data_IF_234910375247
#
_entry.id   IF_234910375247
#
_cell.length_a   1.000
_cell.length_b   1.000
_cell.length_c   1.000
_cell.angle_alpha   90.00
_cell.angle_beta   90.00
_cell.angle_gamma   90.00
#
_symmetry.space_group_name_H-M   'P 1'
#
loop_
_entity.id
_entity.type
_entity.pdbx_description
1 polymer ?
#
# COMPACT_ATOMS: atom_id res chain seq x y z
N UNK A 1 2.99 59.03 66.24
CA UNK A 1 3.53 57.68 67.85
C UNK A 1 4.97 57.79 67.50
N UNK A 2 5.82 58.75 68.37
CA UNK A 2 7.32 58.60 68.97
C UNK A 2 7.60 57.37 69.71
N UNK A 3 8.53 56.78 68.86
CA UNK A 3 9.70 56.45 70.07
C UNK A 3 11.38 56.34 69.40
N UNK A 4 12.24 57.48 69.96
CA UNK A 4 13.17 57.43 70.17
C UNK A 4 13.47 56.27 70.95
N UNK A 5 15.20 55.81 71.17
CA UNK A 5 15.83 55.64 72.39
C UNK A 5 17.77 55.87 71.36
N UNK A 6 18.00 56.72 71.79
CA UNK A 6 20.11 56.17 71.49
C UNK A 6 20.45 55.56 72.61
N UNK A 7 21.75 55.11 72.32
CA UNK A 7 22.73 55.15 73.11
C UNK A 7 23.81 54.64 73.02
N UNK A 8 25.00 54.33 72.82
CA UNK A 8 26.11 55.18 73.10
C UNK A 8 27.42 54.68 72.44
N UNK A 9 28.66 54.87 72.00
CA UNK A 9 29.85 56.22 72.99
C UNK A 9 31.05 55.33 71.95
N UNK A 10 31.86 56.31 72.18
CA UNK A 10 33.33 56.16 71.83
C UNK A 10 34.89 55.50 71.13
N UNK A 11 35.35 55.68 70.04
CA UNK A 11 36.22 56.55 70.41
C UNK A 11 37.27 56.02 70.89
N UNK A 12 38.43 55.60 70.17
CA UNK A 12 39.34 55.79 70.32
C UNK A 12 40.70 55.05 70.89
N UNK A 13 41.84 54.61 70.30
CA UNK A 13 43.13 54.75 70.35
C UNK A 13 44.37 53.18 70.15
N UNK A 14 44.75 53.38 69.60
CA UNK A 14 46.51 52.91 69.56
C UNK A 14 46.25 51.53 68.35
N UNK A 15 47.19 51.70 67.19
CA UNK A 15 48.82 52.49 67.50
C UNK A 15 49.44 51.89 66.39
N UNK A 16 50.00 53.30 65.66
CA UNK A 16 51.54 53.14 64.52
C UNK A 16 51.91 51.95 63.97
N UNK A 17 52.37 52.53 62.85
CA UNK A 17 53.73 51.63 62.27
C UNK A 17 53.42 51.70 60.71
N UNK A 18 54.32 52.51 59.96
CA UNK A 18 55.10 52.40 58.72
C UNK A 18 53.89 52.36 57.42
N UNK A 19 54.53 53.75 56.45
CA UNK A 19 55.08 54.00 55.79
C UNK A 19 55.21 52.27 54.28
N UNK A 20 54.79 52.76 53.30
CA UNK A 20 55.51 52.60 51.88
C UNK A 20 56.68 51.46 52.03
N UNK A 21 55.86 50.42 51.15
CA UNK A 21 57.04 49.93 49.94
C UNK A 21 56.27 48.18 49.87
N UNK A 22 55.55 47.62 49.12
CA UNK A 22 55.63 46.89 48.20
C UNK A 22 54.88 46.90 46.77
N UNK A 23 55.15 47.26 45.53
CA UNK A 23 54.61 46.64 44.11
C UNK A 23 54.47 45.46 43.98
N UNK A 24 53.81 45.21 43.66
CA UNK A 24 53.46 43.79 42.67
C UNK A 24 52.86 42.02 43.56
N UNK A 25 51.45 42.37 43.48
CA UNK A 25 50.92 41.23 43.04
C UNK A 25 49.93 40.99 42.55
N UNK A 26 49.60 40.74 41.39
CA UNK A 26 48.85 40.13 40.79
C UNK A 26 47.33 39.85 41.25
N UNK A 27 46.38 39.91 41.16
CA UNK A 27 45.31 39.64 40.40
C UNK A 27 44.74 40.25 39.38
N UNK A 28 45.09 39.69 38.27
CA UNK A 28 44.72 38.56 37.40
C UNK A 28 43.61 38.31 36.93
N UNK A 29 43.01 39.55 36.64
CA UNK A 29 41.85 39.18 35.79
C UNK A 29 41.79 38.26 34.48
N UNK A 30 41.63 37.32 34.87
CA UNK A 30 42.10 36.15 33.50
C UNK A 30 41.16 36.98 32.53
N UNK A 31 41.47 37.24 31.31
CA UNK A 31 41.46 37.90 30.14
C UNK A 31 41.07 36.15 29.57
N UNK A 32 39.77 35.82 30.07
CA UNK A 32 39.28 35.08 28.15
C UNK A 32 39.22 35.93 27.28
N UNK A 33 40.65 36.43 27.27
CA UNK A 33 40.49 36.78 25.20
C UNK A 33 40.01 35.18 24.65
N UNK A 34 38.73 34.85 24.82
CA UNK A 34 38.23 34.40 24.30
C UNK A 34 38.90 35.02 22.60
N UNK A 35 39.93 33.84 21.63
CA UNK A 35 40.69 34.50 20.95
C UNK A 35 39.62 34.86 19.47
N UNK A 36 39.85 35.89 19.48
CA UNK A 36 39.18 36.99 18.10
C UNK A 36 39.39 36.09 16.74
N UNK A 37 38.78 35.23 16.54
CA UNK A 37 38.57 34.69 15.46
C UNK A 37 37.85 35.64 14.70
N UNK A 38 39.39 36.07 14.25
CA UNK A 38 38.46 37.26 12.97
C UNK A 38 37.72 36.87 12.03
N UNK A 39 36.65 37.16 12.34
CA UNK A 39 35.08 37.28 11.93
C UNK A 39 35.52 38.02 10.46
N UNK A 40 36.10 37.78 9.40
CA UNK A 40 36.91 37.66 8.45
C UNK A 40 35.27 38.14 7.39
N UNK A 41 34.81 39.00 7.29
CA UNK A 41 33.54 39.46 6.85
C UNK A 41 33.93 39.69 5.24
N UNK A 42 33.09 38.94 4.09
CA UNK A 42 33.42 39.01 2.58
C UNK A 42 32.51 39.26 2.30
N UNK A 43 32.47 40.00 0.81
CA UNK A 43 31.78 40.69 0.19
C UNK A 43 30.86 39.14 -0.84
N UNK A 44 29.60 38.72 -1.06
CA UNK A 44 28.99 38.02 -2.08
C UNK A 44 28.61 38.90 -2.92
N UNK A 45 28.97 39.13 -4.34
CA UNK A 45 28.03 39.79 -5.28
C UNK A 45 26.76 38.20 -6.08
N UNK A 46 25.57 38.06 -5.72
CA UNK A 46 24.70 37.59 -6.62
C UNK A 46 23.56 38.28 -7.33
N UNK A 47 22.94 37.75 -8.38
CA UNK A 47 21.73 38.60 -9.36
C UNK A 47 20.52 38.11 -8.29
N UNK A 48 19.48 39.61 -8.53
CA UNK A 48 18.55 39.61 -7.96
C UNK A 48 17.40 38.29 -8.04
N UNK A 49 17.81 38.00 -9.05
CA UNK A 49 16.71 37.18 -9.37
C UNK A 49 17.63 35.56 -10.78
N UNK A 50 17.49 34.53 -10.17
CA UNK A 50 17.67 33.31 -10.82
C UNK A 50 17.02 32.58 -10.01
N UNK A 51 15.94 31.67 -10.97
CA UNK A 51 15.07 30.58 -10.58
C UNK A 51 15.85 29.53 -9.13
N UNK A 52 15.19 29.06 -8.74
CA UNK A 52 15.77 27.93 -7.79
C UNK A 52 17.21 28.46 -6.44
N UNK A 53 18.06 28.97 -7.18
CA UNK A 53 19.63 29.89 -7.48
C UNK A 53 18.80 30.70 -6.18
N UNK A 54 19.03 32.15 -6.68
CA UNK A 54 18.94 33.66 -6.09
C UNK A 54 17.36 33.80 -5.99
N UNK A 55 16.95 34.55 -5.16
CA UNK A 55 15.47 35.10 -5.05
C UNK A 55 15.90 36.26 -4.35
N UNK A 56 15.33 37.58 -4.53
CA UNK A 56 15.47 38.91 -3.64
C UNK A 56 14.44 39.07 -3.10
N UNK A 57 13.85 39.12 -1.78
CA UNK A 57 12.34 39.50 -1.23
C UNK A 57 12.58 41.11 -1.47
N UNK A 58 11.11 41.63 -1.15
CA UNK A 58 11.00 42.99 -0.44
C UNK A 58 11.47 43.38 0.52
N UNK A 59 12.25 43.20 1.23
CA UNK A 59 13.24 43.45 2.12
C UNK A 59 14.40 43.37 1.65
N UNK A 60 14.85 42.95 0.88
CA UNK A 60 16.52 42.98 0.15
C UNK A 60 17.10 42.09 0.65
N UNK A 61 16.50 40.75 1.26
CA UNK A 61 16.96 39.69 1.58
C UNK A 61 17.52 38.14 0.63
N UNK A 62 18.42 37.79 0.34
CA UNK A 62 18.29 36.87 -0.70
C UNK A 62 17.74 35.46 0.03
N UNK A 63 17.74 34.88 -0.73
CA UNK A 63 17.01 33.31 -0.46
C UNK A 63 17.49 32.58 -1.53
N UNK A 64 17.47 31.26 -1.59
CA UNK A 64 17.69 30.48 -2.75
C UNK A 64 18.78 29.39 -2.33
N UNK A 65 18.78 28.14 -3.07
CA UNK A 65 19.66 27.39 -2.81
C UNK A 65 21.90 27.76 -2.44
N UNK A 66 22.20 28.75 -3.64
CA UNK A 66 23.19 28.79 -3.78
C UNK A 66 23.19 30.21 -2.27
N UNK A 67 22.29 30.34 -1.73
CA UNK A 67 22.62 31.31 -0.55
C UNK A 67 22.23 30.47 0.44
N UNK A 68 21.43 29.47 0.85
CA UNK A 68 21.96 28.44 1.55
C UNK A 68 22.84 27.34 1.83
N UNK A 69 23.62 27.23 0.45
CA UNK A 69 24.72 26.63 0.63
C UNK A 69 25.89 27.26 1.17
N UNK A 70 25.86 28.70 0.81
CA UNK A 70 27.25 29.82 0.85
C UNK A 70 27.31 30.28 2.50
N UNK A 71 25.85 30.20 2.78
CA UNK A 71 25.87 30.57 4.64
C UNK A 71 26.23 29.19 5.11
N UNK A 72 25.81 28.08 4.53
CA UNK A 72 26.67 26.82 5.24
C UNK A 72 27.88 26.59 5.30
N UNK A 73 28.72 26.76 3.93
CA UNK A 73 30.12 27.02 3.66
C UNK A 73 30.88 27.84 4.90
N UNK A 74 30.28 29.24 5.11
CA UNK A 74 30.03 30.39 5.97
C UNK A 74 30.59 29.99 7.36
N UNK A 75 29.63 29.15 7.98
CA UNK A 75 29.51 28.88 9.05
C UNK A 75 30.22 27.85 9.49
N UNK A 76 30.47 27.00 8.74
CA UNK A 76 32.00 25.99 9.01
C UNK A 76 33.11 26.49 8.47
N UNK A 77 33.78 27.65 8.09
CA UNK A 77 34.75 28.54 8.35
C UNK A 77 34.90 29.57 9.30
N UNK A 78 33.68 29.71 9.77
CA UNK A 78 33.60 31.05 10.69
C UNK A 78 34.02 32.43 10.02
N UNK A 79 33.28 32.48 8.19
CA UNK A 79 33.24 33.72 7.70
C UNK A 79 31.77 33.87 7.85
N UNK A 80 31.81 35.58 8.32
CA UNK A 80 30.25 36.36 7.54
C UNK A 80 30.67 36.61 6.31
N UNK A 81 29.27 36.54 5.91
CA UNK A 81 28.89 37.04 4.18
C UNK A 81 27.89 37.90 4.20
N UNK A 82 28.42 39.23 3.44
CA UNK A 82 27.61 40.15 2.95
C UNK A 82 27.23 40.11 1.89
N UNK A 83 25.67 39.84 0.82
CA UNK A 83 25.27 40.09 -0.39
C UNK A 83 24.98 41.61 -0.89
N UNK A 84 26.09 41.40 -2.12
CA UNK A 84 25.91 42.41 -2.61
C UNK A 84 25.04 42.47 -3.63
N UNK A 85 23.36 42.64 -4.15
CA UNK A 85 22.95 42.49 -5.19
C UNK A 85 22.70 43.35 -6.24
N UNK A 86 22.94 42.69 -7.37
CA UNK A 86 22.89 42.94 -9.12
C UNK A 86 22.24 42.72 -9.57
N UNK A 87 21.69 43.40 -10.71
CA UNK A 87 20.11 43.33 -11.46
C UNK A 87 20.85 42.28 -12.08
N UNK A 88 21.61 42.04 -12.98
CA UNK A 88 21.74 41.37 -14.19
C UNK A 88 23.01 39.98 -13.61
N UNK A 89 23.29 38.93 -14.01
CA UNK A 89 24.67 38.34 -14.34
C UNK A 89 26.23 39.40 -14.85
N UNK A 90 26.44 40.10 -15.56
CA UNK A 90 27.23 40.87 -16.38
C UNK A 90 27.55 42.14 -15.57
N UNK A 91 26.23 42.74 -14.62
CA UNK A 91 26.77 43.41 -13.15
C UNK A 91 27.64 42.46 -12.13
N UNK A 92 26.77 41.44 -11.54
CA UNK A 92 27.40 40.18 -10.78
C UNK A 92 28.74 39.55 -10.95
N UNK A 93 29.05 39.48 -12.30
CA UNK A 93 30.49 39.09 -12.79
C UNK A 93 31.65 40.64 -13.28
N UNK A 94 30.76 41.57 -13.18
CA UNK A 94 31.75 42.86 -13.31
C UNK A 94 32.29 43.34 -12.12
N UNK A 95 31.43 43.16 -10.98
CA UNK A 95 31.43 43.46 -9.24
C UNK A 95 33.05 42.59 -8.96
N UNK A 96 32.81 41.41 -9.37
CA UNK A 96 33.85 40.77 -8.73
C UNK A 96 35.43 40.71 -9.60
N UNK A 97 35.01 41.47 -10.74
CA UNK A 97 36.19 41.56 -11.92
C UNK A 97 36.99 42.89 -11.48
N UNK A 98 36.23 43.74 -11.13
CA UNK A 98 36.49 45.42 -10.01
C UNK A 98 36.93 45.27 -8.98
N UNK A 99 36.13 44.67 -7.92
CA UNK A 99 36.67 43.97 -6.71
C UNK A 99 36.15 44.70 -5.40
N UNK A 100 34.63 45.05 -6.22
CA UNK A 100 33.30 45.48 -5.62
C UNK A 100 33.11 44.54 -4.61
N UNK A 101 33.27 42.92 -5.26
CA UNK A 101 32.81 42.16 -4.59
C UNK A 101 33.73 40.95 -4.22
N UNK A 102 34.02 40.13 -3.36
CA UNK A 102 34.87 39.16 -2.89
C UNK A 102 34.95 37.84 -3.49
N UNK A 103 33.34 37.41 -3.88
CA UNK A 103 33.22 36.11 -4.09
C UNK A 103 32.27 36.26 -5.18
N UNK A 104 32.19 35.21 -6.00
CA UNK A 104 30.20 34.94 -6.34
C UNK A 104 30.12 33.68 -5.67
N UNK A 105 29.04 33.35 -4.91
CA UNK A 105 28.94 31.74 -4.56
C UNK A 105 28.43 30.59 -5.25
N UNK A 106 28.03 31.11 -6.46
CA UNK A 106 27.38 29.91 -7.16
C UNK A 106 27.74 30.23 -8.75
N UNK A 107 28.61 30.44 -9.52
CA UNK A 107 28.51 30.99 -10.56
C UNK A 107 29.47 29.59 -11.46
N UNK A 108 29.10 29.27 -12.82
CA UNK A 108 29.10 28.54 -13.84
C UNK A 108 31.01 28.38 -14.42
N UNK A 109 31.65 27.67 -14.06
CA UNK A 109 32.76 27.12 -14.34
C UNK A 109 33.12 27.07 -15.85
N UNK A 110 33.84 27.89 -16.78
CA UNK A 110 33.76 28.18 -17.88
C UNK A 110 35.31 28.79 -18.46
N UNK A 111 35.66 28.07 -19.50
CA UNK A 111 37.70 27.88 -19.84
C UNK A 111 38.07 29.60 -19.97
N UNK A 112 36.62 30.38 -20.66
CA UNK A 112 37.13 32.28 -20.63
C UNK A 112 37.03 32.69 -19.27
N UNK A 113 36.35 32.03 -18.40
CA UNK A 113 36.55 32.89 -17.02
C UNK A 113 37.36 32.21 -15.93
N UNK A 114 37.81 31.15 -16.07
CA UNK A 114 39.15 30.24 -15.43
C UNK A 114 40.34 31.32 -15.69
N UNK A 115 40.62 32.19 -16.91
CA UNK A 115 41.33 32.91 -17.08
C UNK A 115 41.33 34.21 -16.63
N UNK A 116 40.72 34.45 -15.28
CA UNK A 116 40.34 35.56 -15.08
C UNK A 116 39.97 35.33 -13.45
N UNK A 117 39.19 34.66 -12.89
CA UNK A 117 38.67 33.93 -11.98
C UNK A 117 39.45 32.41 -11.75
N UNK A 118 39.62 32.04 -9.81
CA UNK A 118 39.58 30.68 -9.56
C UNK A 118 38.27 30.30 -8.71
N UNK A 119 38.32 29.24 -9.07
CA UNK A 119 37.03 28.44 -8.32
C UNK A 119 37.33 27.51 -7.57
N UNK A 120 36.46 27.17 -6.57
CA UNK A 120 36.37 25.90 -5.85
C UNK A 120 36.04 24.70 -6.66
N UNK A 121 36.32 23.84 -6.06
CA UNK A 121 35.51 22.01 -6.28
C UNK A 121 34.09 22.76 -6.74
N UNK A 122 33.35 21.58 -7.83
CA UNK A 122 32.34 21.77 -8.20
C UNK A 122 31.02 21.64 -6.72
N UNK A 123 30.64 22.73 -6.70
CA UNK A 123 29.22 22.91 -5.24
C UNK A 123 28.04 22.06 -6.03
N UNK A 124 28.03 22.19 -7.00
CA UNK A 124 26.84 21.73 -7.92
C UNK A 124 27.42 21.65 -9.53
N UNK A 125 26.29 20.39 -10.02
CA UNK A 125 26.56 20.07 -11.34
C UNK A 125 24.78 20.09 -12.23
N UNK A 126 24.60 20.86 -13.21
CA UNK A 126 23.34 20.60 -13.53
C UNK A 126 23.76 20.22 -15.07
N UNK A 127 22.76 19.92 -15.64
CA UNK A 127 22.65 19.77 -17.22
C UNK A 127 22.34 20.63 -17.74
N UNK A 128 22.66 21.51 -19.13
CA UNK A 128 22.32 21.83 -20.20
C UNK A 128 21.31 21.17 -20.99
N UNK A 129 20.11 21.64 -21.63
CA UNK A 129 19.30 20.48 -22.06
C UNK A 129 18.69 21.50 -23.05
N UNK A 130 17.73 20.25 -24.26
CA UNK A 130 17.28 20.96 -25.32
C UNK A 130 16.16 20.94 -25.17
N UNK A 131 15.34 22.17 -25.22
CA UNK A 131 13.57 22.18 -24.78
C UNK A 131 12.99 22.23 -26.01
N UNK A 132 12.04 21.92 -26.33
CA UNK A 132 11.40 21.82 -27.44
C UNK A 132 9.62 21.85 -26.78
N UNK A 133 8.92 22.58 -27.89
CA UNK A 133 7.19 22.47 -27.63
C UNK A 133 6.89 20.97 -27.74
N UNK A 134 6.44 20.59 -26.84
CA UNK A 134 5.62 19.29 -26.45
C UNK A 134 4.99 18.82 -28.00
N UNK A 135 4.13 19.23 -28.62
CA UNK A 135 4.10 19.13 -29.75
C UNK A 135 4.95 18.68 -30.71
N UNK A 136 6.28 19.09 -30.76
CA UNK A 136 7.17 19.25 -31.77
C UNK A 136 7.65 17.99 -31.41
N UNK A 137 7.97 16.94 -33.04
CA UNK A 137 8.32 15.65 -32.99
C UNK A 137 10.34 15.76 -33.50
N UNK A 138 10.37 16.31 -34.19
CA UNK A 138 11.24 16.26 -35.60
C UNK A 138 12.82 16.63 -34.90
N UNK A 139 12.92 17.43 -33.87
CA UNK A 139 13.91 17.36 -32.92
C UNK A 139 14.07 16.45 -31.58
N UNK A 140 14.61 15.75 -31.54
CA UNK A 140 15.34 14.26 -30.78
C UNK A 140 16.43 14.38 -30.14
N UNK A 141 17.86 15.08 -30.62
CA UNK A 141 18.84 15.47 -30.28
C UNK A 141 19.50 16.52 -30.72
N UNK A 142 20.59 17.12 -30.73
CA UNK A 142 21.52 18.10 -30.74
C UNK A 142 21.72 17.89 -32.15
N UNK A 143 21.66 16.98 -33.11
CA UNK A 143 21.85 16.95 -34.01
C UNK A 143 21.28 17.41 -35.38
N UNK A 144 20.02 17.55 -34.44
CA UNK A 144 18.38 17.93 -35.35
C UNK A 144 18.61 19.29 -35.19
N UNK A 145 19.26 20.58 -34.19
CA UNK A 145 19.22 21.64 -34.31
C UNK A 145 19.61 22.23 -35.88
N UNK A 146 20.32 21.32 -36.89
CA UNK A 146 20.90 21.96 -38.29
C UNK A 146 20.16 22.44 -38.61
N UNK A 147 19.56 24.15 -39.39
CA UNK A 147 18.95 24.45 -39.91
C UNK A 147 17.54 25.06 -38.93
N UNK A 148 17.78 24.67 -37.88
CA UNK A 148 16.26 25.44 -36.93
C UNK A 148 16.63 26.42 -36.50
N UNK A 149 15.79 27.61 -36.10
CA UNK A 149 15.93 28.18 -34.98
C UNK A 149 15.98 28.33 -33.32
N UNK A 150 17.27 28.42 -33.15
CA UNK A 150 17.36 27.51 -31.47
C UNK A 150 17.65 29.23 -30.39
N UNK A 151 17.20 29.44 -29.54
CA UNK A 151 17.23 30.37 -28.86
C UNK A 151 18.43 30.18 -27.92
N UNK A 152 19.05 31.25 -27.41
CA UNK A 152 19.84 30.99 -25.93
C UNK A 152 19.90 32.46 -25.64
N UNK A 153 19.98 32.55 -24.47
CA UNK A 153 21.14 33.50 -23.71
C UNK A 153 22.44 33.87 -23.64
N UNK A 154 22.42 35.56 -23.57
CA UNK A 154 23.96 35.75 -23.94
C UNK A 154 25.10 35.29 -23.08
N UNK A 155 24.66 35.24 -21.77
CA UNK A 155 25.86 34.92 -20.90
C UNK A 155 26.18 33.64 -20.58
N UNK A 156 25.64 32.61 -21.14
CA UNK A 156 25.29 31.38 -21.29
C UNK A 156 26.47 30.38 -21.61
N UNK A 157 27.34 29.60 -20.91
CA UNK A 157 28.50 28.74 -21.50
C UNK A 157 28.05 27.70 -23.18
N UNK A 158 26.70 27.67 -23.33
CA UNK A 158 26.08 27.21 -24.48
C UNK A 158 25.91 27.73 -25.90
N UNK A 159 26.22 29.11 -25.97
CA UNK A 159 26.18 29.54 -26.98
C UNK A 159 27.77 29.41 -27.49
N UNK A 160 28.95 29.02 -27.10
CA UNK A 160 30.10 28.77 -27.82
C UNK A 160 30.00 27.38 -28.27
N UNK A 161 29.58 26.46 -27.58
CA UNK A 161 29.15 25.22 -28.01
C UNK A 161 28.35 25.19 -29.28
N UNK A 162 26.87 25.95 -29.18
CA UNK A 162 25.88 25.92 -30.83
C UNK A 162 26.13 26.21 -31.78
N UNK A 163 27.31 27.65 -31.60
CA UNK A 163 28.35 28.15 -32.84
C UNK A 163 29.10 27.12 -33.03
N UNK A 164 29.47 25.90 -32.41
CA UNK A 164 30.49 25.23 -33.60
C UNK A 164 29.46 24.33 -34.82
N UNK A 165 28.12 24.73 -34.45
CA UNK A 165 27.16 23.82 -35.39
C UNK A 165 26.72 25.19 -36.65
N UNK A 166 27.50 24.83 -37.45
CA UNK A 166 27.40 25.65 -38.99
C UNK A 166 26.08 26.17 -39.53
N UNK A 167 25.20 25.41 -39.15
CA UNK A 167 24.05 25.47 -39.80
C UNK A 167 22.80 25.81 -38.96
N UNK A 168 23.21 26.46 -37.50
CA UNK A 168 22.24 26.03 -36.23
C UNK A 168 22.00 27.57 -36.48
N UNK A 169 20.81 28.35 -36.45
CA UNK A 169 20.66 29.41 -36.53
C UNK A 169 20.30 30.41 -34.98
N UNK A 170 21.07 30.48 -34.36
CA UNK A 170 21.21 31.42 -33.02
C UNK A 170 19.89 32.44 -32.62
N UNK A 171 19.14 32.55 -32.01
CA UNK A 171 18.72 33.87 -31.66
C UNK A 171 19.01 34.12 -30.23
N UNK A 172 19.79 35.12 -29.89
CA UNK A 172 20.33 35.21 -28.74
C UNK A 172 18.83 36.30 -27.72
N UNK A 173 19.15 36.10 -26.78
CA UNK A 173 18.08 37.13 -26.04
C UNK A 173 18.82 37.09 -24.69
N UNK A 174 18.65 38.58 -24.29
CA UNK A 174 18.82 39.06 -22.53
C UNK A 174 18.63 37.74 -21.26
N UNK A 175 17.42 37.07 -21.53
CA UNK A 175 16.86 36.57 -20.47
C UNK A 175 15.95 34.97 -20.68
N UNK A 176 15.95 33.98 -20.03
CA UNK A 176 15.65 32.81 -20.13
C UNK A 176 14.08 33.34 -20.41
N UNK A 177 13.24 34.35 -20.01
CA UNK A 177 11.59 34.22 -19.75
C UNK A 177 11.25 34.87 -20.84
N UNK A 178 11.74 35.47 -21.78
CA UNK A 178 11.50 35.94 -23.42
C UNK A 178 11.83 34.61 -24.62
N UNK A 179 13.03 34.18 -24.09
CA UNK A 179 12.87 32.77 -24.76
C UNK A 179 12.66 31.73 -24.83
N UNK A 180 11.95 31.71 -23.56
CA UNK A 180 11.11 30.47 -23.36
C UNK A 180 9.34 30.97 -23.96
N UNK A 181 9.46 32.20 -23.90
CA UNK A 181 7.88 32.25 -24.61
C UNK A 181 8.06 32.38 -26.13
N UNK A 182 8.76 32.84 -27.01
CA UNK A 182 9.33 32.72 -28.26
C UNK A 182 9.25 30.86 -28.61
N UNK A 183 9.91 30.52 -27.59
CA UNK A 183 9.50 28.99 -28.05
C UNK A 183 8.22 28.44 -28.04
N UNK A 184 7.39 29.21 -27.05
CA UNK A 184 6.13 28.72 -26.66
C UNK A 184 5.12 28.89 -27.89
N UNK A 185 5.35 30.34 -28.49
CA UNK A 185 4.70 31.03 -29.18
C UNK A 185 5.26 30.51 -30.98
N UNK A 186 6.23 29.78 -31.14
CA UNK A 186 6.53 29.04 -32.22
C UNK A 186 7.94 29.99 -33.48
N UNK A 187 8.22 31.01 -32.97
CA UNK A 187 9.30 32.19 -33.22
C UNK A 187 10.23 31.40 -33.51
N UNK A 188 10.72 30.45 -32.23
CA UNK A 188 11.73 29.21 -32.30
C UNK A 188 11.36 28.48 -32.38
N UNK A 189 12.24 27.22 -33.22
CA UNK A 189 12.05 25.61 -33.13
C UNK A 189 12.53 24.95 -31.79
N UNK A 190 13.68 25.54 -30.73
CA UNK A 190 14.39 24.79 -30.12
C UNK A 190 14.49 26.10 -28.84
N UNK A 191 14.86 25.68 -27.61
CA UNK A 191 15.70 26.77 -26.74
C UNK A 191 16.17 25.80 -25.99
N UNK A 192 17.98 26.26 -25.60
CA UNK A 192 19.18 25.28 -25.12
C UNK A 192 19.32 26.09 -23.81
N UNK A 193 18.83 25.64 -22.78
CA UNK A 193 18.97 26.06 -21.37
C UNK A 193 19.38 25.39 -20.12
N UNK A 194 20.13 26.01 -19.06
CA UNK A 194 19.87 25.03 -17.60
C UNK A 194 18.67 24.34 -17.17
N UNK A 195 18.55 22.97 -17.20
CA UNK A 195 17.20 22.26 -17.02
C UNK A 195 16.40 22.77 -16.01
N UNK A 196 17.02 22.67 -14.70
CA UNK A 196 16.06 22.99 -13.51
C UNK A 196 15.59 24.17 -13.52
N UNK A 197 16.51 24.95 -14.23
CA UNK A 197 15.46 26.52 -14.55
C UNK A 197 14.51 27.16 -14.83
N UNK A 198 14.22 26.14 -16.17
CA UNK A 198 12.95 26.16 -17.04
C UNK A 198 12.47 25.07 -16.47
N UNK A 199 12.49 23.98 -15.86
CA UNK A 199 11.54 23.29 -15.09
C UNK A 199 10.60 23.63 -14.06
N UNK A 200 11.89 24.74 -13.31
CA UNK A 200 10.99 25.65 -12.33
C UNK A 200 10.46 26.70 -12.47
N UNK A 201 10.57 27.52 -13.99
CA UNK A 201 9.59 28.45 -14.31
C UNK A 201 8.37 27.92 -15.01
N UNK A 202 8.64 26.61 -15.60
CA UNK A 202 7.78 26.00 -16.27
C UNK A 202 6.36 25.51 -15.34
N UNK A 203 7.20 25.31 -14.50
CA UNK A 203 6.17 24.61 -12.97
C UNK A 203 5.08 25.79 -12.47
N UNK A 204 5.95 26.75 -11.91
CA UNK A 204 5.33 27.87 -11.45
C UNK A 204 4.70 29.04 -12.31
N UNK A 205 4.63 28.93 -13.50
CA UNK A 205 3.69 29.30 -14.94
C UNK A 205 2.59 28.37 -15.13
N UNK A 206 2.68 27.56 -14.34
CA UNK A 206 1.73 25.68 -14.94
C UNK A 206 2.05 25.49 -16.46
N UNK A 207 2.75 25.53 -17.11
CA UNK A 207 3.24 25.34 -18.49
C UNK A 207 3.91 24.21 -19.09
N UNK A 208 4.35 24.06 -17.68
CA UNK A 208 5.60 22.36 -18.04
C UNK A 208 4.86 21.73 -18.99
N UNK A 209 3.53 21.32 -19.28
CA UNK A 209 2.78 19.82 -20.26
C UNK A 209 3.29 20.99 -21.94
N UNK A 210 3.64 21.99 -22.15
CA UNK A 210 3.71 22.35 -23.35
C UNK A 210 4.83 22.50 -23.46
N UNK A 211 6.23 22.09 -22.97
CA UNK A 211 7.24 21.92 -23.29
C UNK A 211 7.81 20.05 -23.22
N UNK A 212 9.16 20.17 -23.64
CA UNK A 212 9.66 18.61 -23.39
C UNK A 212 11.86 19.02 -23.66
N UNK A 213 11.77 18.35 -22.54
CA UNK A 213 13.18 18.10 -22.92
C UNK A 213 13.28 16.84 -23.78
N UNK A 214 14.28 16.76 -24.89
CA UNK A 214 15.20 16.23 -25.54
C UNK A 214 16.42 15.81 -25.54
N UNK A 215 16.63 14.77 -26.37
CA UNK A 215 17.75 13.56 -26.36
C UNK A 215 18.63 13.84 -24.87
N UNK A 216 20.25 13.62 -25.12
CA UNK A 216 20.87 13.62 -23.85
C UNK A 216 21.24 15.21 -23.77
N UNK A 217 21.57 15.89 -22.65
CA UNK A 217 22.20 17.12 -22.18
C UNK A 217 23.39 17.85 -22.97
N UNK A 218 23.37 18.58 -23.78
CA UNK A 218 23.95 19.13 -24.52
C UNK A 218 25.16 19.39 -23.82
N UNK A 219 25.49 20.04 -22.28
CA UNK A 219 27.15 19.73 -22.39
C UNK A 219 25.84 19.53 -20.34
N UNK A 220 26.97 19.48 -19.70
CA UNK A 220 26.81 19.25 -17.63
C UNK A 220 27.43 20.61 -17.21
N UNK A 221 26.98 21.65 -16.71
CA UNK A 221 27.97 22.78 -16.23
C UNK A 221 27.91 22.54 -15.16
N UNK A 222 29.78 22.60 -14.61
CA UNK A 222 30.04 22.64 -12.79
C UNK A 222 29.50 24.02 -12.40
N UNK A 223 29.54 24.45 -11.50
CA UNK A 223 29.30 25.54 -10.64
C UNK A 223 30.32 25.59 -9.42
N UNK A 224 30.77 26.83 -9.30
CA UNK A 224 31.30 26.31 -7.97
C UNK A 224 31.45 28.20 -6.97
N UNK A 225 32.14 28.47 -6.15
CA UNK A 225 32.21 29.71 -5.63
C UNK A 225 33.69 30.37 -6.05
N UNK A 226 33.24 31.24 -6.94
CA UNK A 226 34.44 31.90 -7.62
C UNK A 226 34.91 33.30 -6.94
N UNK A 227 36.41 33.18 -6.87
CA UNK A 227 36.87 34.66 -6.41
C UNK A 227 37.71 34.91 -7.50
N UNK A 228 38.62 36.41 -7.41
CA UNK A 228 39.49 36.77 -8.28
C UNK A 228 40.82 35.90 -8.40
N UNK A 229 41.44 35.43 -9.41
CA UNK A 229 42.34 35.10 -9.66
C UNK A 229 43.95 34.88 -8.23
N UNK A 230 43.93 34.30 -8.13
CA UNK A 230 45.17 34.23 -7.08
C UNK A 230 44.77 34.61 -5.66
N UNK A 231 43.35 35.07 -5.77
CA UNK A 231 43.05 35.34 -4.47
C UNK A 231 43.19 34.33 -3.39
N UNK A 232 44.09 34.34 -2.33
CA UNK A 232 44.19 33.49 -0.81
C UNK A 232 42.58 32.90 -0.83
N UNK A 233 41.50 33.36 -0.60
CA UNK A 233 40.01 33.24 -0.01
C UNK A 233 40.35 31.85 -0.52
N UNK A 234 40.16 31.42 -2.12
CA UNK A 234 40.63 30.35 -2.24
C UNK A 234 40.37 28.71 -1.36
N UNK A 235 42.15 29.18 -1.16
CA UNK A 235 42.55 28.13 -0.08
C UNK A 235 41.46 27.68 1.57
N UNK A 236 41.15 28.81 1.80
CA UNK A 236 40.18 28.87 2.78
C UNK A 236 38.43 28.35 2.32
N UNK A 237 38.02 28.56 1.22
CA UNK A 237 36.85 27.84 0.59
C UNK A 237 37.19 26.83 0.51
N UNK A 238 37.79 25.85 -0.11
CA UNK A 238 38.29 24.87 -0.62
C UNK A 238 37.88 23.74 0.15
N UNK A 239 38.42 23.69 1.12
CA UNK A 239 38.52 22.49 2.07
C UNK A 239 37.25 22.75 2.82
N UNK A 240 36.43 23.68 3.09
CA UNK A 240 35.07 23.80 3.68
C UNK A 240 34.07 23.24 2.58
N UNK A 241 33.90 23.72 1.05
CA UNK A 241 33.21 23.06 0.44
C UNK A 241 33.37 21.87 0.43
N UNK A 242 34.38 20.67 -0.19
CA UNK A 242 34.82 19.63 -0.09
C UNK A 242 33.86 18.94 0.91
N UNK A 243 33.99 19.33 2.18
CA UNK A 243 33.55 19.03 3.67
C UNK A 243 31.22 18.99 3.10
N UNK A 244 31.17 19.97 2.72
CA UNK A 244 29.87 20.58 2.96
C UNK A 244 29.45 19.64 1.55
N UNK A 245 29.86 19.45 0.56
CA UNK A 245 29.21 18.62 -0.59
C UNK A 245 28.99 16.91 -0.58
N UNK A 246 29.67 16.61 0.53
CA UNK A 246 29.50 15.39 1.21
C UNK A 246 28.58 15.00 2.49
N UNK A 247 28.03 16.02 2.76
CA UNK A 247 27.68 16.42 4.01
C UNK A 247 26.05 15.86 4.24
N UNK A 248 25.52 15.64 4.88
CA UNK A 248 23.81 15.44 4.92
C UNK A 248 23.16 16.74 4.79
N UNK A 249 23.72 18.04 5.33
CA UNK A 249 23.33 18.97 5.39
C UNK A 249 22.77 19.82 3.87
N UNK A 250 23.63 19.24 2.99
CA UNK A 250 24.23 19.60 1.43
C UNK A 250 23.09 18.31 0.56
N UNK A 251 22.76 17.37 1.40
CA UNK A 251 21.73 16.69 0.52
C UNK A 251 20.09 17.21 1.05
N UNK A 252 20.43 17.49 2.67
CA UNK A 252 18.57 18.61 3.08
C UNK A 252 18.67 19.51 2.03
N UNK A 253 19.42 20.15 1.99
CA UNK A 253 19.50 21.61 1.01
C UNK A 253 18.87 21.20 -0.59
N UNK A 254 19.78 20.41 -1.06
CA UNK A 254 19.62 20.44 -2.66
C UNK A 254 18.25 19.57 -2.29
N UNK A 255 17.94 18.38 -1.55
CA UNK A 255 16.44 17.91 -1.43
C UNK A 255 15.12 19.03 -1.38
N UNK A 256 15.45 20.04 -0.89
CA UNK A 256 14.55 21.38 -0.51
C UNK A 256 14.06 21.95 -1.57
N UNK A 257 15.45 22.13 -2.76
CA UNK A 257 15.26 22.96 -3.40
C UNK A 257 14.59 22.20 -5.04
N UNK A 258 15.74 21.03 -5.01
CA UNK A 258 14.84 20.15 -6.13
C UNK A 258 13.88 19.47 -6.26
N UNK A 259 13.83 18.87 -4.85
CA UNK A 259 12.94 17.54 -5.24
C UNK A 259 11.82 18.00 -5.33
N UNK A 260 10.76 17.59 -6.22
CA UNK A 260 9.35 17.80 -6.64
C UNK A 260 8.39 17.04 -5.63
N UNK A 261 8.32 18.33 -4.77
CA UNK A 261 7.47 17.64 -3.47
C UNK A 261 6.07 16.66 -3.90
N UNK A 262 6.26 15.51 -4.00
CA UNK A 262 5.00 14.85 -4.20
C UNK A 262 4.69 15.15 -2.97
N UNK A 263 3.20 15.83 -2.77
CA UNK A 263 3.20 16.12 -1.77
C UNK A 263 2.83 15.06 -0.85
N UNK A 264 3.77 14.93 0.21
CA UNK A 264 3.52 14.22 1.12
C UNK A 264 2.31 13.88 1.94
N UNK A 265 1.40 14.72 1.52
CA UNK A 265 -0.13 14.36 2.35
C UNK A 265 -0.54 13.75 1.21
N UNK A 266 -0.25 14.13 -0.33
CA UNK A 266 -0.98 13.08 -1.43
C UNK A 266 -1.07 11.81 -1.13
N UNK A 267 0.53 11.58 -0.96
CA UNK A 267 0.72 10.03 -0.79
C UNK A 267 0.26 9.47 0.03
N UNK A 268 0.04 9.63 1.43
CA UNK A 268 -0.81 9.31 2.07
C UNK A 268 -2.21 9.47 2.49
N UNK A 269 -2.37 10.17 1.58
CA UNK A 269 -3.99 10.88 1.59
C UNK A 269 -5.17 9.36 0.51
N UNK A 270 -3.92 9.28 -0.36
CA UNK A 270 -4.34 8.12 -1.30
C UNK A 270 -4.41 6.79 -0.32
N UNK A 271 -3.50 6.35 0.02
CA UNK A 271 -2.90 5.25 1.10
C UNK A 271 -4.38 5.08 1.96
N UNK A 272 -4.90 6.24 2.63
CA UNK A 272 -5.42 6.22 3.75
C UNK A 272 -6.91 6.09 2.51
N UNK A 273 -7.43 6.79 2.02
CA UNK A 273 -8.49 6.37 0.95
C UNK A 273 -8.36 4.79 0.47
N UNK A 274 -7.23 4.77 -0.27
CA UNK A 274 -7.16 2.77 -0.38
C UNK A 274 -7.65 1.72 0.53
N UNK A 275 -6.91 2.25 1.77
CA UNK A 275 -6.98 1.61 2.80
C UNK A 275 -8.91 1.59 3.22
N UNK A 276 -9.23 2.63 3.33
CA UNK A 276 -10.63 2.85 3.78
C UNK A 276 -11.37 1.70 2.76
N UNK A 277 -11.45 2.55 1.35
CA UNK A 277 -11.70 1.28 0.70
C UNK A 277 -11.96 -0.01 0.71
N UNK A 278 -10.78 -0.51 0.83
CA UNK A 278 -10.30 -2.29 1.60
C UNK A 278 -11.65 -2.69 2.79
N UNK A 279 -10.78 -1.75 3.24
CA UNK A 279 -11.88 -1.56 4.66
C UNK A 279 -13.27 -2.05 4.46
N UNK A 280 -14.10 -0.92 3.69
CA UNK A 280 -15.36 -1.48 3.47
C UNK A 280 -15.54 -2.47 2.80
N UNK A 281 -15.04 -3.15 1.78
CA UNK A 281 -15.19 -3.87 0.80
C UNK A 281 -14.81 -5.73 1.99
N UNK A 282 -13.99 -5.41 2.99
CA UNK A 282 -13.72 -6.87 3.76
C UNK A 282 -14.87 -6.76 4.25
N UNK A 283 -15.49 -5.59 5.08
CA UNK A 283 -16.78 -5.56 5.63
C UNK A 283 -17.88 -5.97 4.94
N UNK A 284 -17.93 -5.51 3.81
CA UNK A 284 -19.51 -6.19 3.03
C UNK A 284 -19.06 -7.59 2.59
N UNK A 285 -18.36 -8.12 2.41
CA UNK A 285 -17.68 -9.39 1.91
C UNK A 285 -18.15 -10.19 3.54
N UNK A 286 -17.48 -9.87 4.36
CA UNK A 286 -17.99 -10.89 5.84
C UNK A 286 -19.52 -10.28 6.16
N UNK A 287 -19.93 -9.11 6.19
CA UNK A 287 -21.23 -8.98 6.10
C UNK A 287 -22.29 -10.15 5.29
N UNK A 288 -21.85 -9.96 3.53
CA UNK A 288 -22.25 -10.99 2.83
C UNK A 288 -22.29 -12.38 3.22
N UNK A 289 -21.67 -12.51 3.60
CA UNK A 289 -20.94 -14.01 4.19
C UNK A 289 -21.76 -14.66 5.45
N UNK A 290 -22.01 -13.39 6.15
CA UNK A 290 -22.86 -13.91 7.54
C UNK A 290 -24.18 -14.34 7.27
N UNK A 291 -24.34 -13.39 6.31
CA UNK A 291 -26.31 -13.48 6.01
C UNK A 291 -26.32 -15.05 5.36
N UNK A 292 -25.37 -15.32 3.97
CA UNK A 292 -25.59 -16.80 3.52
C UNK A 292 -25.35 -17.69 4.55
N UNK A 293 -24.51 -17.74 5.69
CA UNK A 293 -24.46 -18.66 6.25
C UNK A 293 -25.33 -19.04 7.19
N UNK A 294 -26.23 -17.71 7.57
CA UNK A 294 -27.01 -17.91 8.73
C UNK A 294 -28.40 -18.38 7.25
N UNK A 295 -28.45 -18.31 6.50
CA UNK A 295 -29.53 -19.21 5.22
C UNK A 295 -29.41 -20.14 5.58
N UNK A 296 -28.04 -20.87 5.17
CA UNK A 296 -27.74 -22.10 5.20
C UNK A 296 -27.86 -22.82 6.13
N UNK A 297 -27.38 -22.29 7.58
CA UNK A 297 -28.08 -22.96 8.64
C UNK A 297 -29.27 -23.32 9.01
N UNK A 298 -30.31 -22.21 8.56
CA UNK A 298 -31.85 -22.63 8.67
C UNK A 298 -32.05 -23.21 7.57
N UNK A 299 -31.56 -23.75 6.17
CA UNK A 299 -32.09 -24.47 5.78
C UNK A 299 -31.77 -26.00 6.09
N UNK A 300 -30.72 -26.09 6.90
CA UNK A 300 -29.80 -27.45 7.37
C UNK A 300 -31.08 -27.99 8.48
N UNK A 301 -31.49 -27.08 9.47
CA UNK A 301 -32.26 -27.16 10.73
C UNK A 301 -33.27 -27.33 10.22
N UNK A 302 -34.01 -27.33 9.27
CA UNK A 302 -35.33 -27.09 8.31
C UNK A 302 -35.05 -29.17 8.27
N UNK A 303 -34.19 -29.48 7.72
CA UNK A 303 -34.24 -30.58 7.20
C UNK A 303 -33.39 -32.06 7.78
N UNK A 304 -32.90 -31.49 8.70
CA UNK A 304 -32.95 -31.81 10.13
C UNK A 304 -34.14 -32.73 10.89
N UNK A 305 -35.01 -31.35 10.86
CA UNK A 305 -36.28 -31.55 11.78
C UNK A 305 -37.38 -32.42 10.93
N UNK A 306 -37.30 -32.41 9.16
CA UNK A 306 -37.90 -32.76 8.45
C UNK A 306 -37.65 -34.24 8.54
N UNK A 307 -36.30 -34.78 8.75
CA UNK A 307 -35.71 -36.03 8.52
C UNK A 307 -35.81 -36.69 9.35
N UNK A 308 -36.18 -35.94 11.32
CA UNK A 308 -36.24 -36.62 12.15
C UNK A 308 -37.80 -36.57 12.00
N UNK A 309 -39.01 -35.85 11.88
CA UNK A 309 -40.21 -36.13 11.72
C UNK A 309 -40.69 -37.61 10.77
N UNK A 310 -39.61 -37.79 9.48
CA UNK A 310 -39.87 -38.81 8.92
C UNK A 310 -39.15 -39.75 9.44
N UNK A 311 -38.23 -39.59 9.92
CA UNK A 311 -37.58 -41.25 10.72
C UNK A 311 -38.84 -41.69 11.85
N UNK A 312 -39.58 -40.39 12.85
CA UNK A 312 -40.51 -40.90 13.85
C UNK A 312 -41.65 -41.87 12.93
N UNK A 313 -41.89 -40.87 12.12
CA UNK A 313 -43.03 -41.43 11.07
C UNK A 313 -42.84 -42.53 10.90
N UNK A 314 -41.82 -43.53 10.15
CA UNK A 314 -41.32 -44.21 9.85
C UNK A 314 -41.35 -45.52 11.41
N UNK A 315 -40.64 -45.03 11.97
CA UNK A 315 -41.01 -45.81 13.31
C UNK A 315 -42.37 -46.10 13.95
N UNK A 316 -43.05 -45.04 13.77
CA UNK A 316 -44.60 -45.61 14.13
C UNK A 316 -45.00 -46.73 13.08
N UNK A 317 -44.79 -46.49 11.87
CA UNK A 317 -45.38 -47.10 10.72
C UNK A 317 -45.15 -48.51 11.20
N UNK A 318 -43.95 -48.75 11.16
CA UNK A 318 -43.01 -50.37 11.54
C UNK A 318 -43.19 -50.67 12.83
N UNK A 319 -44.04 -49.88 13.55
CA UNK A 319 -44.33 -50.64 14.97
C UNK A 319 -45.63 -51.22 14.67
N UNK A 320 -46.63 -50.43 13.82
CA UNK A 320 -47.86 -50.60 13.80
C UNK A 320 -48.26 -51.64 12.56
N UNK A 321 -47.03 -52.08 11.82
CA UNK A 321 -47.08 -53.05 10.91
C UNK A 321 -46.78 -54.36 11.55
N UNK A 322 -45.56 -54.16 12.58
CA UNK A 322 -45.53 -54.77 13.39
C UNK A 322 -46.10 -55.30 14.50
N UNK A 323 -47.26 -54.48 14.88
CA UNK A 323 -48.61 -55.31 15.68
C UNK A 323 -49.37 -56.23 15.12
N UNK A 324 -49.64 -55.27 13.69
CA UNK A 324 -50.47 -56.09 12.50
C UNK A 324 -50.13 -57.60 12.02
N UNK A 325 -48.82 -57.88 11.79
CA UNK A 325 -48.39 -58.43 11.54
C UNK A 325 -48.06 -59.80 12.84
N UNK A 326 -47.77 -60.12 14.45
CA UNK A 326 -48.44 -60.07 15.35
C UNK A 326 -49.84 -60.75 15.49
N UNK A 327 -50.67 -60.10 15.27
CA UNK A 327 -52.04 -60.20 15.29
C UNK A 327 -52.68 -60.96 14.34
N UNK A 328 -52.05 -60.93 12.56
CA UNK A 328 -52.13 -61.72 11.78
C UNK A 328 -51.96 -62.93 11.88
N UNK A 329 -50.81 -63.47 12.82
CA UNK A 329 -49.92 -64.71 12.91
C UNK A 329 -50.40 -65.17 14.25
N UNK A 330 -51.10 -64.64 14.78
CA UNK A 330 -52.03 -65.38 15.98
C UNK A 330 -52.93 -65.82 15.42
N UNK A 331 -54.00 -64.90 14.44
CA UNK A 331 -55.17 -65.31 13.46
C UNK A 331 -54.88 -66.50 13.10
N UNK A 332 -53.73 -66.45 12.30
CA UNK A 332 -53.18 -67.79 11.08
C UNK A 332 -53.23 -69.30 12.15
N UNK A 333 -52.25 -69.04 13.68
CA UNK A 333 -52.17 -69.75 14.61
C UNK A 333 -53.51 -70.25 15.10
N UNK A 334 -54.65 -69.67 15.37
CA UNK A 334 -56.11 -70.02 15.82
C UNK A 334 -56.59 -70.82 14.58
N UNK A 335 -56.92 -70.18 13.32
CA UNK A 335 -57.16 -71.00 12.48
C UNK A 335 -56.66 -72.15 11.85
N UNK A 336 -55.72 -72.41 12.18
CA UNK A 336 -54.67 -73.60 11.87
C UNK A 336 -54.78 -74.81 13.28
N UNK A 337 -55.59 -74.47 14.42
CA UNK A 337 -55.47 -74.86 15.51
C UNK A 337 -57.41 -75.41 15.39
N UNK A 338 -58.10 -74.50 14.70
CA UNK A 338 -59.27 -74.51 14.43
C UNK A 338 -59.57 -75.49 13.55
N UNK A 339 -58.74 -75.52 12.43
CA UNK A 339 -58.43 -76.90 11.17
C UNK A 339 -58.03 -77.94 11.87
N UNK A 340 -56.83 -78.08 12.83
CA UNK A 340 -56.88 -79.48 13.48
C UNK A 340 -57.88 -80.02 14.10
N UNK A 341 -58.52 -79.39 14.97
CA UNK A 341 -59.83 -79.79 15.47
C UNK A 341 -61.06 -80.21 14.70
N UNK A 342 -60.81 -79.25 13.52
CA UNK A 342 -62.50 -80.11 12.62
C UNK A 342 -61.75 -81.13 11.62
N UNK A 343 -59.99 -81.48 11.44
CA UNK A 343 -59.85 -82.79 10.90
C UNK A 343 -59.61 -84.00 11.58
N UNK A 344 -60.01 -83.63 12.92
CA UNK A 344 -59.48 -85.01 13.88
C UNK A 344 -61.14 -84.84 13.80
N UNK A 345 -62.04 -84.26 13.82
CA UNK A 345 -63.41 -84.91 14.10
C UNK A 345 -63.76 -85.13 12.42
N UNK A 346 -63.37 -84.82 11.73
CA UNK A 346 -63.29 -85.42 10.58
C UNK A 346 -63.16 -87.03 10.42
N UNK A 347 -62.08 -87.26 11.02
CA UNK A 347 -61.25 -88.46 11.25
C UNK A 347 -62.07 -89.12 12.07
N UNK A 348 -62.50 -88.64 13.60
CA UNK A 348 -63.61 -89.72 14.24
C UNK A 348 -65.22 -89.97 13.11
N UNK A 349 -65.63 -88.75 12.27
CA UNK A 349 -66.88 -89.39 12.15
C UNK A 349 -66.51 -90.27 10.56
N UNK A 350 -65.32 -90.30 10.01
CA UNK A 350 -65.54 -91.36 9.07
C UNK A 350 -65.02 -92.94 9.86
N UNK A 351 -63.97 -92.49 11.01
CA UNK A 351 -64.40 -94.26 11.52
C UNK A 351 -65.89 -94.58 12.04
N UNK A 352 -66.39 -93.53 12.28
CA UNK A 352 -67.74 -94.03 13.08
C UNK A 352 -68.56 -94.49 11.80
N UNK A 353 -68.32 -94.02 10.42
CA UNK A 353 -69.75 -94.29 8.88
C UNK A 353 -69.01 -95.58 8.99
N UNK A 354 -67.51 -95.77 9.20
CA UNK A 354 -66.77 -97.41 8.97
C UNK A 354 -67.21 -98.44 9.49
N UNK A 355 -67.40 -98.18 11.05
CA UNK A 355 -68.06 -98.79 12.31
C UNK A 355 -69.45 -99.19 11.58
N UNK A 356 -70.23 -98.06 11.37
CA UNK A 356 -71.92 -98.79 10.91
C UNK A 356 -71.78 -98.99 9.46
N UNK A 357 -70.92 -99.11 8.76
CA UNK A 357 -71.02 -99.89 7.46
C UNK A 357 -70.92 -101.32 7.85
N UNK A 358 -69.44 -101.57 9.00
CA UNK A 358 -69.75 -102.93 9.47
C UNK A 358 -70.80 -103.40 10.39
N UNK A 359 -71.59 -102.75 10.93
CA UNK A 359 -72.40 -102.79 11.48
C UNK A 359 -73.74 -103.40 10.47
N UNK A 360 -73.88 -102.67 9.23
CA UNK A 360 -74.83 -102.70 8.31
C UNK A 360 -74.89 -104.49 7.56
N UNK A 361 -73.10 -104.15 7.54
CA UNK A 361 -72.53 -105.76 6.30
C UNK A 361 -73.20 -107.19 7.38
N UNK A 362 -72.84 -106.87 8.90
CA UNK A 362 -73.45 -107.85 9.61
C UNK A 362 -75.00 -107.79 9.94
N UNK A 363 -75.48 -106.58 9.93
CA UNK A 363 -76.98 -107.25 9.76
C UNK A 363 -77.32 -108.06 8.49
N UNK A 364 -77.12 -107.24 7.48
CA UNK A 364 -77.30 -107.96 5.96
C UNK A 364 -77.05 -109.10 6.11
N UNK A 365 -75.45 -110.01 6.42
CA UNK A 365 -75.01 -111.31 6.84
C UNK A 365 -76.18 -111.96 7.67
N UNK A 366 -76.53 -111.80 8.76
CA UNK A 366 -77.29 -111.50 9.65
C UNK A 366 -79.00 -112.23 9.08
N UNK A 367 -79.23 -111.35 8.02
CA UNK A 367 -80.60 -111.37 7.70
C UNK A 367 -80.36 -112.33 5.81
N UNK A 368 -79.33 -112.45 5.93
CA UNK A 368 -79.09 -113.80 4.66
C UNK A 368 -79.25 -115.24 5.55
N UNK A 369 -78.48 -115.07 6.67
CA UNK A 369 -78.65 -116.38 7.61
C UNK A 369 -79.69 -116.52 7.70
N UNK A 370 -80.77 -115.42 8.14
CA UNK A 370 -82.20 -115.85 8.49
C UNK A 370 -82.85 -116.11 7.31
N UNK A 371 -82.74 -115.83 6.08
CA UNK A 371 -83.72 -115.90 4.90
C UNK A 371 -83.48 -117.64 4.80
N UNK A 372 -81.81 -117.87 4.71
CA UNK A 372 -81.61 -119.35 5.03
C UNK A 372 -82.67 -120.15 5.99
N UNK A 373 -82.33 -119.69 7.02
CA UNK A 373 -83.07 -120.84 8.15
C UNK A 373 -84.50 -120.41 7.72
N UNK A 374 -85.59 -119.25 7.60
CA UNK A 374 -86.48 -119.51 6.83
C UNK A 374 -86.66 -119.90 5.64
N UNK A 375 -85.73 -120.84 4.63
CA UNK A 375 -85.74 -121.37 3.60
C UNK A 375 -85.66 -123.02 4.17
N UNK A 376 -85.11 -123.16 4.94
CA UNK A 376 -84.72 -124.24 5.39
C UNK A 376 -86.44 -124.92 6.46
N UNK A 377 -86.84 -124.03 7.18
CA UNK A 377 -88.25 -124.34 7.57
C UNK A 377 -89.16 -124.28 6.55
N UNK A 378 -89.53 -123.44 5.76
CA UNK A 378 -90.17 -123.89 4.57
C UNK A 378 -90.15 -125.18 3.57
N UNK A 379 -88.57 -125.62 3.73
CA UNK A 379 -88.54 -127.11 3.26
C UNK A 379 -89.11 -128.49 4.45
N UNK A 380 -88.73 -127.91 5.65
CA UNK A 380 -89.12 -128.81 6.38
C UNK A 380 -90.95 -128.61 6.64
N UNK A 381 -91.64 -127.50 6.42
CA UNK A 381 -92.86 -127.75 6.01
C UNK A 381 -93.35 -128.09 4.82
N UNK A 382 -92.70 -127.85 3.79
CA UNK A 382 -92.79 -128.74 2.30
C UNK A 382 -92.56 -130.25 2.28
N UNK A 383 -91.80 -130.67 2.96
CA UNK A 383 -91.23 -131.74 3.46
C UNK A 383 -92.47 -132.64 4.27
N UNK A 384 -93.35 -132.14 5.16
CA UNK A 384 -94.21 -132.53 5.81
C UNK A 384 -95.84 -132.93 4.64
N UNK A 385 -95.77 -132.15 3.82
CA UNK A 385 -96.81 -131.78 3.16
C UNK A 385 -96.91 -133.14 1.49
N UNK A 386 -95.40 -134.06 1.71
CA UNK A 386 -95.55 -134.53 0.65
C UNK A 386 -94.92 -136.34 1.25
N UNK A 387 -95.58 -136.71 2.34
CA UNK A 387 -95.73 -137.90 3.19
C UNK A 387 -97.06 -138.40 3.70
N UNK A 388 -97.92 -137.49 3.47
CA UNK A 388 -99.60 -137.77 3.42
C UNK A 388 -100.29 -138.65 2.58
N UNK A 389 -99.31 -139.62 1.85
CA UNK A 389 -99.87 -140.57 1.39
C UNK A 389 -99.40 -141.96 1.60
N UNK A 390 -99.64 -142.64 2.85
CA UNK A 390 -100.16 -143.85 3.05
C UNK A 390 -100.13 -143.87 4.67
N UNK A 391 -101.81 -144.80 4.88
CA UNK A 391 -102.32 -145.33 5.87
C UNK A 391 -103.00 -144.92 7.08
N UNK A 392 -103.84 -145.21 7.36
CA UNK A 392 -104.89 -144.96 8.67
C UNK A 392 -104.40 -145.26 9.82
N UNK A 393 -105.11 -144.88 10.87
CA UNK A 393 -106.16 -145.50 11.99
C UNK A 393 -105.34 -144.34 13.24
#
# INVERSE_FOLDING_TARGET
MNFNIKIGGSIAFFLVGGIIFFTLFSSLSLSSSEADSNNLTLTAAIPRHFPIQYWVDEQDQPTGLAIDMMDNIANLTGIKVNYLIKDNWVDTIEALTTGEADLIPNLGITPEREQVFDFTSPVETFPISIFVRSTQNDIKNLEDLNGRKVAVVETNAVVNILNQFQDVQLIVFKDHIPALFSLLSGDVDAFVYPEPVIISVAEEMTILNKIKVVGEPVQEIKRGIAVKKGNELLSVLQPAVNKFVVSKEYQDIYQKYYSPSPGILTIKLVMLVAGAVIFVLVLGFFFWRYYELKTIISKKDKAENSLKESRANLKKTVEDRTKELKQRVGELEQSKKEMNIANKLLQSKVEEIEKTNQLMVNRELKMAELKKRLQSVKKANKAKSDNSKITIR
#
